data_IF_222790490131
#
_entry.id   IF_222790490131
#
_cell.length_a   1.000
_cell.length_b   1.000
_cell.length_c   1.000
_cell.angle_alpha   90.00
_cell.angle_beta   90.00
_cell.angle_gamma   90.00
#
_symmetry.space_group_name_H-M   'P 1'
#
loop_
_entity.id
_entity.type
_entity.pdbx_description
1 polymer ?
#
# COMPACT_ATOMS: atom_id res chain seq x y z
N UNK A 1 -63.13 0.77 11.58
CA UNK A 1 -61.96 1.23 11.28
C UNK A 1 -60.65 1.06 11.50
N UNK A 2 -60.23 0.25 11.05
CA UNK A 2 -58.48 -0.52 11.86
C UNK A 2 -57.58 1.30 11.28
N UNK A 3 -56.80 1.44 12.35
CA UNK A 3 -56.04 2.27 11.97
C UNK A 3 -54.76 1.57 11.50
N UNK A 4 -54.22 2.21 10.22
CA UNK A 4 -52.86 1.92 9.58
C UNK A 4 -51.84 1.89 10.51
N UNK A 5 -50.95 1.06 11.04
CA UNK A 5 -49.64 0.99 10.97
C UNK A 5 -48.12 1.13 10.16
N UNK A 6 -47.75 2.65 10.12
CA UNK A 6 -46.61 2.30 9.28
C UNK A 6 -45.38 1.41 9.84
N UNK A 7 -45.39 1.02 8.81
CA UNK A 7 -43.66 -0.04 9.34
C UNK A 7 -42.27 0.93 9.35
N UNK A 8 -41.57 0.61 10.33
CA UNK A 8 -40.64 1.80 10.88
C UNK A 8 -39.62 1.04 10.15
N UNK A 9 -39.02 0.94 8.42
CA UNK A 9 -37.96 0.06 8.27
C UNK A 9 -36.72 0.60 8.90
N UNK A 10 -35.78 -0.56 9.66
CA UNK A 10 -35.06 -0.14 10.27
C UNK A 10 -33.87 -0.20 9.93
N UNK A 11 -33.21 0.64 9.01
CA UNK A 11 -31.78 0.24 8.05
C UNK A 11 -30.99 -0.21 9.62
N UNK A 12 -30.13 -1.73 8.80
CA UNK A 12 -29.34 -2.43 9.58
C UNK A 12 -27.97 -1.63 8.92
N UNK A 13 -27.82 -0.42 9.31
CA UNK A 13 -26.00 0.20 9.20
C UNK A 13 -25.26 -1.31 9.93
N UNK A 14 -24.30 -2.18 9.03
CA UNK A 14 -23.33 -2.78 8.65
C UNK A 14 -22.26 -1.39 9.45
N UNK A 15 -21.78 -1.34 10.20
CA UNK A 15 -20.68 -0.58 10.69
C UNK A 15 -19.52 -1.49 10.43
N UNK A 16 -18.95 -1.28 9.78
CA UNK A 16 -17.60 -2.39 9.11
C UNK A 16 -16.45 -1.69 10.18
N UNK A 17 -16.24 -3.03 10.95
CA UNK A 17 -14.89 -2.77 12.02
C UNK A 17 -13.81 -2.02 11.30
N UNK A 18 -13.53 -1.06 11.72
CA UNK A 18 -12.48 -0.37 11.42
C UNK A 18 -11.50 -1.69 12.09
N UNK A 19 -10.67 -2.32 11.88
CA UNK A 19 -9.64 -2.45 12.46
C UNK A 19 -8.70 -1.75 12.37
N UNK A 20 -7.65 -1.69 13.67
CA UNK A 20 -6.82 -0.58 13.85
C UNK A 20 -4.98 -0.52 13.79
N UNK A 21 -4.89 -0.11 13.02
CA UNK A 21 -3.34 0.13 12.87
C UNK A 21 -2.21 0.87 13.88
N UNK A 22 -1.34 0.58 14.26
CA UNK A 22 -0.41 1.43 14.94
C UNK A 22 0.99 0.88 14.27
N UNK A 23 2.08 0.97 14.33
CA UNK A 23 3.47 1.29 13.45
C UNK A 23 4.07 0.19 14.72
N UNK A 24 4.00 0.43 15.91
CA UNK A 24 4.95 0.01 16.61
C UNK A 24 4.00 -0.98 17.77
N UNK A 25 3.08 -1.86 17.55
CA UNK A 25 2.09 -2.80 18.45
C UNK A 25 2.42 -3.87 18.51
N UNK A 26 3.72 -4.17 17.71
CA UNK A 26 4.28 -5.57 18.36
C UNK A 26 6.02 -5.34 18.48
N UNK A 27 6.19 -4.24 18.76
CA UNK A 27 7.67 -4.56 19.35
C UNK A 27 7.62 -3.55 20.52
N UNK A 28 8.83 -3.57 21.94
CA UNK A 28 9.18 -3.49 22.87
C UNK A 28 9.00 -1.67 23.00
N UNK A 29 8.46 -0.56 23.37
CA UNK A 29 8.78 0.28 23.34
C UNK A 29 10.20 1.08 24.09
N UNK A 30 10.44 0.30 24.98
CA UNK A 30 11.69 0.61 25.31
C UNK A 30 12.97 0.50 24.72
N UNK A 31 12.98 -0.37 23.71
CA UNK A 31 13.94 -1.12 22.93
C UNK A 31 13.62 -0.36 21.60
N UNK A 32 12.18 0.60 21.41
CA UNK A 32 12.13 0.97 19.84
C UNK A 32 13.02 2.73 20.27
N UNK A 33 12.68 3.22 21.62
CA UNK A 33 12.96 4.14 22.24
C UNK A 33 14.71 4.06 22.10
N UNK A 34 15.42 2.89 22.54
CA UNK A 34 16.43 2.88 22.64
C UNK A 34 17.26 2.58 21.27
N UNK A 35 16.56 2.18 20.17
CA UNK A 35 17.31 1.99 18.90
C UNK A 35 16.94 3.34 17.99
N UNK A 36 15.68 4.02 18.16
CA UNK A 36 15.64 5.04 17.01
C UNK A 36 16.37 6.53 17.90
N UNK A 37 16.21 6.63 19.15
CA UNK A 37 16.88 8.25 19.73
C UNK A 37 15.72 9.27 19.48
N UNK A 38 14.40 8.63 19.20
CA UNK A 38 13.40 9.53 18.73
C UNK A 38 12.98 10.27 20.04
N UNK A 39 12.23 11.17 19.86
CA UNK A 39 12.00 12.05 21.43
C UNK A 39 10.19 10.89 21.69
N UNK A 40 9.98 11.18 23.04
CA UNK A 40 8.40 10.33 23.26
C UNK A 40 7.56 11.32 22.93
N UNK A 41 7.64 12.67 22.23
CA UNK A 41 6.23 12.83 21.92
C UNK A 41 6.05 12.62 19.93
N UNK A 42 7.29 12.12 19.17
CA UNK A 42 7.19 11.23 17.74
C UNK A 42 7.13 10.00 18.42
N UNK A 43 7.71 9.12 19.36
CA UNK A 43 7.53 7.93 19.05
C UNK A 43 5.65 7.68 19.60
N UNK A 44 5.24 8.56 20.43
CA UNK A 44 3.62 8.99 20.72
C UNK A 44 3.04 8.80 19.00
N UNK A 45 3.45 9.99 18.48
CA UNK A 45 2.86 10.47 17.32
C UNK A 45 3.10 8.77 16.21
N UNK A 46 4.34 8.75 16.31
CA UNK A 46 4.52 7.37 15.29
C UNK A 46 3.57 6.05 15.88
N UNK A 47 3.43 6.20 16.70
CA UNK A 47 2.61 4.60 17.12
C UNK A 47 0.87 5.02 17.52
N UNK A 48 0.62 6.35 16.88
CA UNK A 48 -0.74 6.67 16.93
C UNK A 48 -1.57 5.14 16.10
N UNK A 49 -2.86 5.79 16.48
CA UNK A 49 -4.02 4.88 16.01
C UNK A 49 -4.34 4.96 14.40
N UNK A 50 -4.23 4.00 13.77
CA UNK A 50 -4.60 4.53 12.07
C UNK A 50 -6.08 3.49 12.26
N UNK A 51 -6.93 4.20 11.50
CA UNK A 51 -8.61 3.46 11.40
C UNK A 51 -8.57 2.51 10.17
N UNK A 52 -7.22 1.60 10.21
CA UNK A 52 -7.18 0.74 8.74
C UNK A 52 -6.87 -0.73 9.73
N UNK A 53 -7.13 -1.64 8.30
CA UNK A 53 -6.80 -2.61 8.46
C UNK A 53 -5.51 -3.33 8.88
N UNK A 54 -4.93 -3.81 10.15
CA UNK A 54 -4.12 -3.64 10.34
C UNK A 54 -3.04 -4.38 9.18
N UNK A 55 -3.28 -6.25 8.85
CA UNK A 55 -3.07 -6.75 8.40
C UNK A 55 -2.45 -6.51 6.61
N UNK A 56 -3.81 -6.25 6.22
CA UNK A 56 -4.00 -4.99 5.18
C UNK A 56 -3.16 -3.85 5.25
N UNK A 57 -2.88 -3.49 6.09
CA UNK A 57 -1.64 -1.91 5.95
C UNK A 57 -0.38 -2.35 6.29
N UNK A 58 0.20 -3.29 6.55
CA UNK A 58 1.16 -3.66 6.90
C UNK A 58 1.70 -4.48 5.46
N UNK A 59 0.97 -5.29 4.70
CA UNK A 59 0.94 -5.27 3.49
C UNK A 59 1.45 -4.53 2.47
N UNK A 60 0.49 -3.63 2.28
CA UNK A 60 0.91 -2.16 1.41
C UNK A 60 2.23 -1.40 1.91
N UNK A 61 1.93 -1.46 3.07
CA UNK A 61 3.77 -0.78 4.06
C UNK A 61 4.76 -1.70 3.42
N UNK A 62 5.29 -3.21 2.63
CA UNK A 62 6.18 -3.40 2.15
C UNK A 62 6.08 -3.50 0.76
N UNK A 63 5.53 -2.77 0.31
CA UNK A 63 4.61 -2.58 -1.36
C UNK A 63 3.92 -3.13 -1.71
N UNK A 64 3.34 -2.58 -2.46
CA UNK A 64 1.52 -2.95 -3.08
C UNK A 64 1.56 -4.61 -3.74
N UNK A 65 2.89 -4.11 -4.56
CA UNK A 65 3.53 -5.20 -5.34
C UNK A 65 4.05 -6.72 -5.09
N UNK A 66 4.57 -6.82 -3.60
CA UNK A 66 5.07 -7.85 -2.50
C UNK A 66 3.59 -9.01 -2.79
N UNK A 67 2.37 -8.95 -2.69
CA UNK A 67 0.93 -9.33 -2.48
C UNK A 67 0.05 -9.39 -3.40
N UNK A 68 -0.62 -10.40 -3.92
CA UNK A 68 -1.99 -10.41 -4.08
C UNK A 68 -3.05 -9.44 -3.83
N UNK A 69 -3.75 -9.24 -4.03
CA UNK A 69 -4.49 -8.61 -3.97
C UNK A 69 -6.52 -8.80 -4.58
N UNK A 70 -7.24 -8.88 -3.50
CA UNK A 70 -8.49 -9.26 -3.56
C UNK A 70 -9.03 -8.38 -3.49
N UNK A 71 -10.64 -8.27 -4.07
CA UNK A 71 -11.20 -7.11 -4.39
C UNK A 71 -12.14 -6.94 -2.63
N UNK A 72 -11.87 -7.78 -2.19
CA UNK A 72 -12.29 -8.27 -0.31
C UNK A 72 -11.49 -7.08 0.14
N UNK A 73 -9.96 -7.55 -0.02
CA UNK A 73 -9.04 -7.15 0.94
C UNK A 73 -8.97 -5.16 0.54
N UNK A 74 -9.07 -5.03 -0.75
CA UNK A 74 -8.81 -3.34 -1.35
C UNK A 74 -10.36 -2.59 -0.62
N UNK A 75 -11.57 -3.47 -0.32
CA UNK A 75 -12.98 -2.68 -0.42
C UNK A 75 -13.00 -2.19 0.98
N UNK A 76 -12.52 -3.47 1.88
CA UNK A 76 -12.37 -3.00 3.46
C UNK A 76 -11.16 -1.78 3.53
N UNK A 77 -9.88 -2.38 2.84
CA UNK A 77 -9.33 -0.78 3.21
C UNK A 77 -9.30 0.23 2.51
N UNK A 78 -9.57 0.72 1.74
CA UNK A 78 -9.83 1.72 0.68
C UNK A 78 -10.95 2.14 0.87
N UNK A 79 -11.48 2.82 2.04
CA UNK A 79 -12.38 3.30 3.01
C UNK A 79 -12.11 4.56 3.43
N UNK A 80 -13.18 5.83 3.03
CA UNK A 80 -12.35 7.16 3.55
C UNK A 80 -12.07 7.12 5.28
N UNK A 81 -12.73 6.34 5.45
CA UNK A 81 -12.32 6.10 7.64
C UNK A 81 -11.31 6.22 7.29
N UNK A 82 -10.17 5.06 6.50
CA UNK A 82 -8.77 4.61 6.49
C UNK A 82 -8.29 5.82 5.80
N UNK A 83 -8.36 6.31 4.87
CA UNK A 83 -7.97 7.29 3.84
C UNK A 83 -7.89 8.78 4.97
N UNK A 84 -8.58 9.22 5.25
CA UNK A 84 -8.60 10.27 6.43
C UNK A 84 -8.26 9.92 7.85
N UNK A 85 -7.89 9.20 8.14
CA UNK A 85 -7.12 8.67 9.16
C UNK A 85 -5.65 8.80 9.10
N UNK A 86 -5.79 8.10 7.98
CA UNK A 86 -3.67 8.21 7.44
C UNK A 86 -3.32 9.18 7.38
N UNK A 87 -3.87 10.36 6.86
CA UNK A 87 -4.15 11.45 6.63
C UNK A 87 -3.20 12.22 7.82
N UNK A 88 -4.46 12.28 9.21
CA UNK A 88 -4.52 13.17 9.76
C UNK A 88 -3.18 12.03 10.80
N UNK A 89 -2.53 10.94 10.48
CA UNK A 89 -1.24 10.25 11.28
C UNK A 89 -0.26 10.51 10.82
N UNK A 90 0.17 10.56 9.13
CA UNK A 90 1.31 10.98 8.82
C UNK A 90 1.43 12.88 8.88
N UNK A 91 0.38 13.62 8.72
CA UNK A 91 0.57 14.93 9.43
C UNK A 91 0.68 15.23 11.09
N UNK A 92 0.32 14.43 11.68
CA UNK A 92 0.98 14.22 13.07
C UNK A 92 2.13 13.86 13.36
N UNK A 93 2.93 12.56 12.43
CA UNK A 93 4.38 12.64 12.30
C UNK A 93 5.42 13.56 12.30
N UNK A 94 4.84 13.77 10.61
CA UNK A 94 5.91 14.92 10.57
C UNK A 94 5.76 16.60 10.88
N UNK A 95 4.98 16.53 12.18
CA UNK A 95 4.46 18.23 12.67
C UNK A 95 5.30 17.55 14.23
N UNK A 96 5.09 15.88 14.91
CA UNK A 96 5.20 15.84 15.87
C UNK A 96 7.61 15.44 15.62
N UNK A 97 7.03 14.89 14.53
CA UNK A 97 8.87 14.25 14.41
C UNK A 97 10.04 15.01 13.74
N UNK A 98 9.04 16.26 13.11
CA UNK A 98 9.69 17.49 12.50
C UNK A 98 11.70 17.47 12.62
N UNK A 99 12.59 17.33 12.06
CA UNK A 99 14.17 16.90 11.86
C UNK A 99 14.44 15.70 12.77
N UNK A 100 13.69 14.89 13.09
CA UNK A 100 14.54 14.14 14.04
C UNK A 100 14.90 12.83 12.90
N UNK A 101 15.45 12.08 13.31
CA UNK A 101 16.39 11.14 12.35
C UNK A 101 17.24 9.66 13.07
N UNK A 102 16.76 8.57 12.41
CA UNK A 102 17.64 7.56 13.43
C UNK A 102 18.65 6.72 12.05
N UNK A 103 19.80 6.55 13.10
CA UNK A 103 20.93 6.08 11.72
C UNK A 103 20.87 4.59 12.12
N UNK A 104 20.93 3.97 10.76
CA UNK A 104 20.84 2.17 10.37
C UNK A 104 22.37 2.30 9.87
N UNK A 105 23.19 2.31 10.58
CA UNK A 105 24.63 2.04 10.14
C UNK A 105 25.17 3.25 9.01
N UNK A 106 24.77 2.69 7.56
CA UNK A 106 25.23 3.44 6.73
C UNK A 106 24.17 4.18 6.13
N UNK A 107 22.88 4.51 6.33
CA UNK A 107 21.70 5.16 6.58
C UNK A 107 21.39 5.83 7.52
N UNK A 108 20.60 6.97 7.01
CA UNK A 108 19.98 7.86 8.00
C UNK A 108 18.84 8.10 7.38
N UNK A 109 18.09 7.42 8.16
CA UNK A 109 16.44 7.30 7.58
C UNK A 109 15.09 8.48 8.44
N UNK A 110 15.15 9.29 7.93
CA UNK A 110 13.79 10.44 8.76
C UNK A 110 12.59 9.45 9.90
N UNK A 111 12.56 10.27 10.59
CA UNK A 111 11.10 9.17 11.35
C UNK A 111 9.85 9.06 10.45
N UNK A 112 9.60 10.46 9.40
CA UNK A 112 8.25 10.14 8.77
C UNK A 112 8.19 9.08 7.55
N UNK A 113 9.61 8.74 7.66
CA UNK A 113 9.98 7.91 6.14
C UNK A 113 8.94 6.77 6.38
N UNK A 114 8.68 5.88 7.35
CA UNK A 114 7.89 4.94 7.90
C UNK A 114 6.31 5.30 7.55
N UNK A 115 5.60 6.16 8.02
CA UNK A 115 4.59 6.67 7.38
C UNK A 115 4.14 7.18 6.25
N UNK A 116 5.16 7.38 5.55
CA UNK A 116 5.08 7.88 4.13
C UNK A 116 4.66 6.90 3.14
N UNK A 117 5.68 5.68 3.59
CA UNK A 117 5.42 4.52 2.74
C UNK A 117 4.13 3.86 3.07
N UNK A 118 3.65 3.61 4.35
CA UNK A 118 2.28 3.30 4.33
C UNK A 118 1.36 4.09 3.93
N UNK A 119 0.98 5.22 3.54
CA UNK A 119 0.32 6.17 3.02
C UNK A 119 0.31 6.56 1.48
N UNK A 120 1.87 6.18 1.41
CA UNK A 120 1.77 5.78 -0.38
C UNK A 120 1.63 4.25 -1.13
N UNK A 121 1.35 3.22 -0.17
CA UNK A 121 1.03 2.05 -0.01
C UNK A 121 -0.39 2.24 -0.54
N UNK A 122 -1.47 2.98 0.61
CA UNK A 122 -2.30 2.71 0.83
C UNK A 122 -2.85 3.86 -0.79
N UNK A 123 -2.48 4.51 -0.88
CA UNK A 123 -2.71 5.69 -2.15
C UNK A 123 -2.64 4.83 -3.68
N UNK A 124 -1.67 4.01 -3.46
CA UNK A 124 -1.50 3.67 -4.74
C UNK A 124 -2.53 2.09 -5.21
N UNK A 125 -2.90 1.29 -4.24
CA UNK A 125 -3.85 0.43 -3.79
C UNK A 125 -5.35 0.49 -4.20
N UNK A 126 -5.65 2.38 -3.51
CA UNK A 126 -6.74 2.97 -3.33
C UNK A 126 -7.06 3.89 -4.37
N UNK A 127 -6.34 4.08 -5.51
CA UNK A 127 -6.35 4.45 -6.30
C UNK A 127 -7.51 4.10 -7.54
N UNK A 128 -8.48 4.87 -7.75
CA UNK A 128 -10.00 4.22 -8.81
C UNK A 128 -9.80 5.31 -9.93
N UNK A 129 -10.00 5.00 -10.90
CA UNK A 129 -11.20 5.09 -11.93
C UNK A 129 -12.19 6.20 -11.85
N UNK A 130 -12.19 6.94 -13.25
CA UNK A 130 -13.52 7.97 -12.90
C UNK A 130 -14.65 6.88 -12.92
N UNK A 131 -14.78 5.13 -13.05
CA UNK A 131 -16.01 4.86 -12.22
C UNK A 131 -16.37 4.57 -11.02
N UNK A 132 -15.20 4.23 -10.14
CA UNK A 132 -15.24 3.96 -9.14
C UNK A 132 -14.16 2.87 -8.98
N UNK A 133 -13.76 2.28 -10.22
CA UNK A 133 -13.50 0.77 -9.93
C UNK A 133 -11.64 1.07 -9.74
N UNK A 134 -11.29 -0.09 -8.87
CA UNK A 134 -9.89 0.03 -8.06
C UNK A 134 -8.69 -0.36 -9.58
N UNK A 135 -8.32 0.50 -9.61
CA UNK A 135 -7.14 0.47 -10.91
C UNK A 135 -6.24 -0.53 -10.48
N UNK A 136 -5.44 -0.72 -9.11
CA UNK A 136 -5.03 -2.14 -8.83
C UNK A 136 -5.38 -3.25 -9.27
N UNK A 137 -6.65 -3.37 -9.11
CA UNK A 137 -7.39 -4.98 -8.95
C UNK A 137 -7.35 -4.97 -10.29
N UNK A 138 -7.38 -4.01 -10.94
CA UNK A 138 -8.01 -4.68 -12.77
C UNK A 138 -6.20 -4.59 -13.24
N UNK A 139 -4.67 -3.90 -12.39
CA UNK A 139 -3.86 -3.88 -12.72
C UNK A 139 -3.30 -5.77 -12.84
N UNK A 140 -3.21 -6.38 -11.93
CA UNK A 140 -3.44 -7.51 -11.84
C UNK A 140 -3.75 -8.49 -12.83
N UNK A 141 -4.42 -8.24 -13.80
CA UNK A 141 -4.85 -8.69 -14.95
C UNK A 141 -4.26 -8.72 -16.08
N UNK A 142 -3.63 -7.64 -16.22
CA UNK A 142 -2.50 -7.09 -17.35
C UNK A 142 -1.53 -8.07 -17.91
N UNK A 143 -1.15 -8.65 -19.27
CA UNK A 143 -0.34 -9.37 -19.61
C UNK A 143 1.21 -8.66 -19.40
N UNK A 144 1.98 -9.26 -18.53
CA UNK A 144 2.86 -8.56 -17.64
C UNK A 144 3.36 -8.05 -16.82
N UNK A 145 1.66 -7.88 -15.89
CA UNK A 145 1.93 -7.33 -14.33
C UNK A 145 1.68 -8.34 -13.79
N UNK A 146 1.49 -9.85 -14.38
CA UNK A 146 1.83 -11.15 -13.65
C UNK A 146 3.54 -11.12 -13.28
N UNK A 147 3.35 -11.15 -11.80
CA UNK A 147 4.44 -10.84 -10.97
C UNK A 147 5.20 -11.90 -11.63
N UNK A 148 6.88 -11.60 -12.22
CA UNK A 148 8.16 -12.44 -12.63
C UNK A 148 8.42 -12.66 -11.13
N UNK A 149 8.02 -13.52 -10.18
CA UNK A 149 8.26 -13.55 -8.79
C UNK A 149 9.57 -14.07 -9.41
N UNK A 150 10.94 -13.25 -9.71
CA UNK A 150 12.07 -14.36 -10.18
C UNK A 150 12.01 -14.08 -8.52
N UNK A 151 12.27 -15.31 -8.23
CA UNK A 151 12.59 -15.67 -6.06
C UNK A 151 14.34 -14.93 -6.89
N UNK A 152 14.78 -14.07 -5.62
CA UNK A 152 16.43 -13.71 -5.82
C UNK A 152 17.38 -14.89 -6.41
N UNK A 153 16.98 -15.65 -5.46
CA UNK A 153 17.70 -16.52 -5.43
C UNK A 153 18.09 -17.76 -7.09
N UNK A 154 16.56 -17.06 -7.51
CA UNK A 154 16.54 -18.44 -9.09
C UNK A 154 17.55 -18.58 -10.08
N UNK A 155 18.21 -17.45 -10.24
CA UNK A 155 19.50 -16.95 -10.81
C UNK A 155 20.86 -16.97 -10.21
N UNK A 156 21.00 -17.45 -8.19
CA UNK A 156 22.29 -17.91 -8.61
C UNK A 156 22.54 -19.13 -8.52
N UNK A 157 23.39 -19.31 -8.92
CA UNK A 157 24.27 -20.50 -9.90
C UNK A 157 24.29 -21.87 -8.98
N UNK A 158 23.75 -21.80 -7.64
CA UNK A 158 23.97 -23.05 -6.38
C UNK A 158 22.78 -23.54 -6.16
N UNK A 159 21.47 -22.59 -7.29
CA UNK A 159 20.18 -23.27 -7.00
C UNK A 159 19.96 -24.66 -7.62
N UNK A 160 19.56 -25.63 -7.20
CA UNK A 160 19.16 -26.99 -7.63
C UNK A 160 17.97 -26.71 -8.60
N UNK A 161 17.10 -26.00 -8.19
CA UNK A 161 15.64 -25.28 -9.14
C UNK A 161 15.90 -24.45 -10.33
N UNK A 162 17.37 -23.80 -11.00
CA UNK A 162 18.11 -22.58 -11.35
C UNK A 162 17.28 -22.98 -12.67
N UNK A 163 16.45 -22.04 -13.57
CA UNK A 163 15.90 -21.96 -14.66
C UNK A 163 17.34 -22.06 -15.59
N UNK A 164 17.39 -23.41 -16.24
CA UNK A 164 18.66 -23.29 -17.41
C UNK A 164 18.30 -22.45 -18.29
N UNK A 165 19.21 -21.27 -19.20
CA UNK A 165 19.18 -20.81 -20.57
C UNK A 165 18.11 -19.34 -20.06
N UNK A 166 17.40 -18.83 -19.34
CA UNK A 166 16.63 -18.30 -19.04
C UNK A 166 17.80 -16.88 -18.13
N UNK A 167 18.85 -17.18 -17.18
CA UNK A 167 19.76 -16.11 -16.48
C UNK A 167 20.84 -16.19 -17.08
N UNK A 168 20.93 -16.91 -18.36
CA UNK A 168 21.98 -17.12 -19.47
C UNK A 168 21.66 -16.37 -20.95
N UNK A 169 20.51 -16.02 -21.36
CA UNK A 169 20.27 -15.60 -22.33
C UNK A 169 20.42 -13.80 -22.30
N UNK A 170 21.08 -13.21 -23.28
CA UNK A 170 21.27 -12.27 -23.41
C UNK A 170 19.74 -11.74 -23.99
N UNK A 171 18.88 -12.10 -23.23
CA UNK A 171 17.41 -11.35 -23.36
C UNK A 171 16.75 -10.53 -22.73
N UNK A 172 17.40 -10.34 -21.67
CA UNK A 172 16.78 -8.56 -21.84
C UNK A 172 16.59 -8.18 -22.55
N UNK A 173 15.88 -8.26 -23.58
CA UNK A 173 15.57 -7.60 -24.99
C UNK A 173 14.94 -6.16 -24.98
N UNK A 174 15.65 -5.16 -25.27
CA UNK A 174 15.19 -4.17 -25.41
C UNK A 174 14.07 -3.90 -26.93
N UNK A 175 13.82 -5.43 -27.64
CA UNK A 175 12.68 -5.46 -28.76
C UNK A 175 11.95 -5.96 -27.63
N UNK A 176 11.12 -5.18 -27.38
CA UNK A 176 9.30 -5.04 -26.52
C UNK A 176 8.83 -5.14 -28.10
N UNK A 177 7.92 -6.70 -28.61
CA UNK A 177 7.09 -6.31 -29.07
C UNK A 177 5.96 -6.19 -28.22
N UNK A 178 5.76 -5.12 -27.89
CA UNK A 178 4.32 -4.41 -27.19
C UNK A 178 2.77 -5.06 -28.35
N UNK A 179 2.69 -6.30 -28.04
CA UNK A 179 1.49 -6.73 -28.87
C UNK A 179 0.29 -5.98 -28.55
N UNK A 180 -0.95 -5.70 -29.50
CA UNK A 180 -2.16 -4.93 -29.18
C UNK A 180 -2.71 -4.76 -27.72
N UNK A 181 -2.60 -6.05 -27.26
CA UNK A 181 -3.18 -6.44 -25.79
C UNK A 181 -2.38 -6.16 -25.42
N UNK A 182 -1.23 -5.92 -25.01
CA UNK A 182 -0.26 -5.04 -23.90
C UNK A 182 -0.65 -3.59 -23.75
N UNK A 183 -1.39 -2.97 -24.63
CA UNK A 183 -1.82 -1.29 -24.49
C UNK A 183 -2.50 -1.34 -23.26
N UNK A 184 -2.69 -1.94 -21.96
CA UNK A 184 -3.57 -1.64 -21.08
C UNK A 184 -2.13 -1.04 -20.02
N UNK A 185 -0.94 -1.35 -20.31
CA UNK A 185 0.27 -0.59 -19.63
C UNK A 185 0.10 1.07 -20.00
N UNK A 186 -0.27 1.17 -20.63
CA UNK A 186 -0.54 2.47 -21.66
C UNK A 186 -1.41 3.20 -20.90
N UNK A 187 -2.66 3.18 -20.52
CA UNK A 187 -3.50 3.15 -19.38
C UNK A 187 -3.21 3.78 -17.95
N UNK A 188 -2.02 3.38 -17.37
CA UNK A 188 -1.61 3.64 -16.09
C UNK A 188 -1.37 5.51 -15.93
N UNK A 189 -1.01 5.53 -16.92
CA UNK A 189 -0.71 7.09 -17.08
C UNK A 189 -0.89 7.76 -18.33
N UNK A 190 -1.96 8.94 -18.46
CA UNK A 190 -2.14 9.48 -19.23
C UNK A 190 -1.19 10.70 -19.98
N UNK A 191 -0.90 10.47 -20.88
CA UNK A 191 0.04 10.97 -21.95
C UNK A 191 0.45 12.44 -21.26
N UNK A 192 -0.48 13.04 -20.88
CA UNK A 192 -0.33 14.74 -20.58
C UNK A 192 -0.02 14.99 -18.72
N UNK A 193 0.35 13.51 -18.32
CA UNK A 193 0.32 13.54 -16.88
C UNK A 193 1.36 13.75 -16.38
N UNK A 194 2.43 14.87 -16.91
CA UNK A 194 3.41 15.45 -16.30
C UNK A 194 3.05 16.34 -14.96
N UNK A 195 1.89 16.57 -14.99
CA UNK A 195 1.51 18.34 -14.43
C UNK A 195 0.21 17.90 -13.09
N UNK A 196 -0.35 16.63 -12.93
CA UNK A 196 -1.45 16.81 -12.61
C UNK A 196 -1.89 15.32 -11.48
N UNK A 197 -2.19 15.22 -10.63
CA UNK A 197 -2.28 14.04 -9.69
C UNK A 197 -2.95 12.99 -10.84
N UNK A 198 -2.30 11.81 -9.59
CA UNK A 198 -2.68 10.26 -10.26
C UNK A 198 -3.54 9.82 -10.78
N UNK A 199 -4.27 9.87 -11.93
CA UNK A 199 -5.70 9.08 -12.05
C UNK A 199 -5.33 8.27 -13.22
N UNK A 200 -5.31 6.75 -12.95
CA UNK A 200 -5.58 5.73 -14.10
C UNK A 200 -6.70 5.73 -14.91
N UNK A 201 -6.74 5.62 -16.02
CA UNK A 201 -7.97 6.26 -18.03
C UNK A 201 -8.51 4.83 -17.82
#
# INVERSE_FOLDING_TARGET
MYPSALPVALFLHTVAAASSFNLYTNFDPAGVELILGFSAECLEALNATVNCDSATTLLAAQGPDETYWSQDNLTTFCTDQCASSMTSWVSNVENRCAGQSADFGDTIVQAVTDPLLVAAGHDLLCLKDSSGSLCYLESQDWQGSDYVRYNPPACLADDPDRPEGLCDGTHFSTEINILPEMTNVTRLYDSELVDDSPQCS
#
